data_IF_650279405801
#
_entry.id   IF_650279405801
#
_cell.length_a   1.000
_cell.length_b   1.000
_cell.length_c   1.000
_cell.angle_alpha   90.00
_cell.angle_beta   90.00
_cell.angle_gamma   90.00
#
_symmetry.space_group_name_H-M   'P 1'
#
loop_
_entity.id
_entity.type
_entity.pdbx_description
1 polymer ?
#
# COMPACT_ATOMS: atom_id res chain seq x y z
N UNK A 1 6.20 3.40 -6.61
CA UNK A 1 4.81 2.39 -6.79
C UNK A 1 3.94 3.23 -5.49
N UNK A 2 2.74 3.81 -6.07
CA UNK A 2 1.84 3.74 -4.58
C UNK A 2 0.76 2.88 -3.92
N UNK A 3 1.19 2.87 -2.84
CA UNK A 3 -0.03 1.79 -2.30
C UNK A 3 -0.74 1.59 -1.49
N UNK A 4 -1.59 0.78 -1.47
CA UNK A 4 -2.59 0.93 0.45
C UNK A 4 -2.70 -0.52 0.26
N UNK A 5 -2.80 -1.45 1.76
CA UNK A 5 -3.18 -2.41 1.65
C UNK A 5 -4.57 -2.33 1.94
N UNK A 6 -4.94 -4.26 1.47
CA UNK A 6 -6.25 -4.32 1.69
C UNK A 6 -7.29 -3.92 2.62
N UNK A 7 -8.58 -3.43 2.25
CA UNK A 7 -9.48 -3.00 3.06
C UNK A 7 -9.36 -4.06 4.72
N UNK A 8 -8.95 -3.47 6.16
CA UNK A 8 -8.83 -3.90 7.29
C UNK A 8 -7.60 -5.15 7.26
N UNK A 9 -7.04 -5.01 6.35
CA UNK A 9 -5.34 -5.21 6.49
C UNK A 9 -4.08 -4.33 6.91
N UNK A 10 -2.91 -4.51 6.99
CA UNK A 10 -1.78 -4.61 7.52
C UNK A 10 -0.16 -4.98 6.89
N UNK A 11 0.58 -4.71 6.37
CA UNK A 11 1.50 -5.29 5.64
C UNK A 11 2.66 -4.63 5.87
N UNK A 12 3.47 -5.67 6.71
CA UNK A 12 4.91 -4.81 6.85
C UNK A 12 5.57 -4.17 5.80
N UNK A 13 6.78 -3.00 5.90
CA UNK A 13 7.20 -2.42 5.25
C UNK A 13 8.58 -3.20 5.32
N UNK A 14 9.02 -3.03 3.60
CA UNK A 14 10.74 -4.22 3.31
C UNK A 14 11.62 -3.24 4.45
N UNK A 15 12.13 -4.36 4.81
CA UNK A 15 13.52 -3.72 5.63
C UNK A 15 13.18 -2.75 6.97
N UNK A 16 11.50 -2.47 6.96
CA UNK A 16 11.00 -1.54 8.12
C UNK A 16 10.05 -2.43 9.20
N UNK A 17 10.62 -3.79 10.15
CA UNK A 17 9.64 -4.27 10.97
C UNK A 17 8.44 -3.39 11.94
N UNK A 18 9.05 -2.18 12.18
CA UNK A 18 7.85 -1.64 12.97
C UNK A 18 6.92 -0.36 12.03
N UNK A 19 7.12 -0.35 11.06
CA UNK A 19 6.02 0.53 9.69
C UNK A 19 5.37 -0.16 8.81
N UNK A 20 4.16 -0.23 9.13
CA UNK A 20 3.19 -1.27 8.41
C UNK A 20 2.59 0.14 7.29
N UNK A 21 2.21 -0.50 6.09
CA UNK A 21 1.07 0.02 4.97
C UNK A 21 -0.18 -0.50 5.19
N UNK A 22 -0.70 0.21 5.66
CA UNK A 22 -2.72 -0.19 6.17
C UNK A 22 -3.65 0.62 4.88
N UNK A 23 -4.25 0.19 4.64
CA UNK A 23 -5.54 0.34 4.26
C UNK A 23 -6.33 2.14 4.63
N UNK A 24 -5.77 3.02 5.54
CA UNK A 24 -6.35 4.43 5.75
C UNK A 24 -5.22 4.75 5.14
N UNK A 25 -3.98 4.82 4.30
CA UNK A 25 -3.68 5.54 3.44
C UNK A 25 -2.85 5.06 2.67
N UNK A 26 -2.45 5.27 1.66
CA UNK A 26 -1.89 5.16 0.15
C UNK A 26 -0.38 5.58 0.54
N UNK A 27 0.54 4.33 0.68
CA UNK A 27 1.85 5.27 0.51
C UNK A 27 2.94 4.78 -0.29
N UNK A 28 3.58 5.53 -0.78
CA UNK A 28 4.93 5.63 -1.70
C UNK A 28 6.09 4.75 -1.76
N UNK A 29 5.77 3.22 -2.21
CA UNK A 29 7.26 2.88 -1.82
C UNK A 29 7.70 2.08 -2.86
N UNK A 30 9.77 1.88 -3.20
CA UNK A 30 10.06 1.29 -3.80
C UNK A 30 9.37 0.44 -4.94
N UNK A 31 9.34 0.64 -6.08
CA UNK A 31 9.19 -0.52 -7.15
C UNK A 31 9.93 -1.62 -6.97
N UNK A 32 9.79 -2.87 -5.89
CA UNK A 32 10.53 -3.59 -5.61
C UNK A 32 9.95 -4.91 -5.97
N UNK A 33 10.50 -6.02 -6.17
CA UNK A 33 9.92 -7.14 -5.78
C UNK A 33 8.90 -7.60 -5.29
N UNK A 34 9.55 -7.13 -4.09
CA UNK A 34 8.74 -7.38 -2.59
C UNK A 34 6.86 -7.08 -2.65
N UNK A 35 7.04 -5.56 -3.23
CA UNK A 35 5.56 -5.03 -3.27
C UNK A 35 5.06 -5.28 -4.10
N UNK A 36 5.62 -5.90 -5.28
CA UNK A 36 5.24 -6.10 -6.87
C UNK A 36 4.25 -7.66 -6.53
N UNK A 37 5.04 -8.66 -5.84
CA UNK A 37 4.17 -9.75 -5.69
C UNK A 37 2.82 -9.46 -4.47
N UNK A 38 3.61 -8.81 -3.25
CA UNK A 38 2.33 -8.29 -2.61
C UNK A 38 0.78 -7.72 -3.39
N UNK A 39 1.24 -6.86 -4.07
CA UNK A 39 -0.09 -6.42 -5.04
C UNK A 39 -0.72 -7.72 -5.50
N UNK A 40 0.49 -8.38 -6.77
CA UNK A 40 -0.18 -10.10 -7.09
C UNK A 40 -1.30 -10.67 -6.07
N UNK A 41 -0.76 -10.90 -5.04
CA UNK A 41 -1.02 -11.73 -3.86
C UNK A 41 -2.65 -11.28 -3.42
N UNK A 42 -2.79 -9.62 -4.13
CA UNK A 42 -3.87 -8.74 -3.05
C UNK A 42 -3.82 -8.30 -1.70
N UNK A 43 -2.77 -8.75 -1.71
CA UNK A 43 -2.15 -8.02 -0.33
C UNK A 43 -2.13 -6.35 0.11
N UNK A 44 -1.32 -6.15 -0.99
CA UNK A 44 -1.56 -4.69 -1.27
C UNK A 44 -2.51 -4.01 -2.84
N UNK A 45 -3.06 -2.89 -2.99
CA UNK A 45 -3.85 -2.66 -4.12
C UNK A 45 -2.74 -1.03 -4.40
N UNK A 46 -2.56 -1.13 -5.48
CA UNK A 46 -1.97 0.08 -6.29
C UNK A 46 -2.92 1.17 -6.07
N UNK A 47 -2.94 1.84 -5.79
CA UNK A 47 -3.27 3.37 -6.26
C UNK A 47 -2.86 4.31 -7.04
N UNK A 48 -3.31 4.68 -7.74
CA UNK A 48 -3.02 6.04 -8.52
C UNK A 48 -3.03 7.00 -7.27
N UNK A 49 -2.33 8.09 -7.59
CA UNK A 49 -1.99 9.22 -6.50
C UNK A 49 -3.18 9.94 -6.15
N UNK A 50 -3.41 10.11 -4.62
CA UNK A 50 -4.37 10.42 -4.19
C UNK A 50 -4.74 11.37 -4.23
N UNK A 51 -6.31 10.84 -4.87
CA UNK A 51 -7.37 11.68 -5.41
C UNK A 51 -7.93 11.85 -4.62
N UNK A 52 -8.02 13.17 -3.56
CA UNK A 52 -8.77 13.58 -2.54
C UNK A 52 -9.98 13.07 -2.82
N UNK A 53 -11.40 12.51 -2.48
CA UNK A 53 -12.16 11.90 -2.73
C UNK A 53 -13.26 12.78 -1.98
N UNK A 54 -12.72 14.21 -1.71
CA UNK A 54 -13.80 15.37 -1.28
C UNK A 54 -14.86 15.59 -2.02
N UNK A 55 -16.29 14.92 -1.24
CA UNK A 55 -17.37 15.17 -1.64
C UNK A 55 -18.39 14.35 -1.52
N UNK A 56 -19.36 14.98 -0.48
CA UNK A 56 -19.95 16.29 -0.34
C UNK A 56 -21.22 16.08 0.84
#
# INVERSE_FOLDING_TARGET
MLVKAKPGGKVPMENKSRQYITDAKAVKVPDSVYYQRLVAEGSLVRESEPQKEGGN
#
